data_IF_179697334097
#
_entry.id   IF_179697334097
#
_cell.length_a   1.000
_cell.length_b   1.000
_cell.length_c   1.000
_cell.angle_alpha   90.00
_cell.angle_beta   90.00
_cell.angle_gamma   90.00
#
_symmetry.space_group_name_H-M   'P 1'
#
loop_
_entity.id
_entity.type
_entity.pdbx_description
1 polymer ?
#
# COMPACT_ATOMS: atom_id res chain seq x y z
N UNK A 1 29.64 -6.42 -16.02
CA UNK A 1 27.92 -5.09 -15.90
C UNK A 1 26.99 -5.96 -15.01
N UNK A 2 27.03 -7.34 -14.89
CA UNK A 2 26.43 -8.23 -14.52
C UNK A 2 26.01 -8.68 -12.73
N UNK A 3 26.60 -8.17 -12.23
CA UNK A 3 27.01 -8.24 -10.63
C UNK A 3 26.35 -7.07 -9.86
N UNK A 4 25.87 -5.61 -10.66
CA UNK A 4 24.92 -4.74 -10.24
C UNK A 4 23.95 -4.64 -10.61
N UNK A 5 23.20 -5.48 -11.41
CA UNK A 5 22.15 -5.69 -11.76
C UNK A 5 20.87 -6.94 -10.76
N UNK A 6 22.34 -7.86 -10.12
CA UNK A 6 22.01 -9.10 -9.51
C UNK A 6 21.60 -8.83 -8.20
N UNK A 7 22.86 -7.35 -7.57
CA UNK A 7 22.30 -7.19 -6.31
C UNK A 7 21.06 -6.63 -5.79
N UNK A 8 20.92 -5.54 -7.24
CA UNK A 8 19.48 -4.71 -7.60
C UNK A 8 18.09 -4.95 -7.51
N UNK A 9 18.35 -6.82 -8.26
CA UNK A 9 16.63 -7.79 -8.68
C UNK A 9 17.12 -8.40 -7.00
N UNK A 10 18.08 -9.22 -6.82
CA UNK A 10 17.74 -9.67 -5.03
C UNK A 10 17.43 -8.66 -4.20
N UNK A 11 17.54 -7.12 -3.87
CA UNK A 11 16.70 -6.19 -3.25
C UNK A 11 15.20 -6.17 -3.88
N UNK A 12 15.19 -5.94 -4.61
CA UNK A 12 13.35 -6.10 -5.29
C UNK A 12 13.02 -7.01 -4.71
N UNK A 13 13.36 -8.13 -4.95
CA UNK A 13 12.63 -9.61 -4.38
C UNK A 13 12.06 -9.67 -2.54
N UNK A 14 13.56 -9.27 -2.32
CA UNK A 14 13.42 -9.01 -0.98
C UNK A 14 12.27 -7.99 -0.29
N UNK A 15 12.43 -7.03 -1.41
CA UNK A 15 11.18 -6.15 -0.62
C UNK A 15 9.79 -6.35 -1.19
N UNK A 16 9.48 -7.34 -2.16
CA UNK A 16 8.55 -8.31 -2.92
C UNK A 16 8.04 -9.03 -1.99
N UNK A 17 8.86 -10.14 -1.03
CA UNK A 17 9.02 -10.62 -0.40
C UNK A 17 8.17 -10.17 0.94
N UNK A 18 8.55 -9.07 1.56
CA UNK A 18 8.21 -8.18 2.76
C UNK A 18 6.81 -7.97 2.46
N UNK A 19 6.51 -7.33 1.34
CA UNK A 19 5.29 -7.08 0.68
C UNK A 19 4.22 -7.70 0.90
N UNK A 20 4.68 -9.07 0.34
CA UNK A 20 4.10 -10.57 0.67
C UNK A 20 3.34 -10.76 1.88
N UNK A 21 4.61 -10.58 2.84
CA UNK A 21 4.23 -11.33 3.85
C UNK A 21 3.63 -10.60 4.80
N UNK A 22 3.45 -9.00 4.74
CA UNK A 22 2.97 -8.31 5.46
C UNK A 22 0.94 -8.22 4.76
N UNK A 23 1.07 -8.63 3.41
CA UNK A 23 -0.27 -8.72 3.02
C UNK A 23 -0.87 -10.04 3.78
N UNK A 24 0.04 -10.99 3.63
CA UNK A 24 -0.75 -12.12 4.47
C UNK A 24 -1.03 -11.72 6.08
N UNK A 25 -0.26 -11.13 6.77
CA UNK A 25 -0.83 -10.57 7.79
C UNK A 25 -1.73 -9.66 8.12
N UNK A 26 -2.16 -8.56 7.27
CA UNK A 26 -3.12 -7.83 7.21
C UNK A 26 -4.78 -7.93 7.11
N UNK A 27 -4.93 -9.11 6.42
CA UNK A 27 -6.35 -9.85 7.11
C UNK A 27 -6.36 -10.56 8.03
N UNK A 28 -5.61 -10.74 8.38
CA UNK A 28 -5.61 -11.58 9.63
C UNK A 28 -5.84 -10.63 11.34
N UNK A 29 -5.63 -9.47 10.55
CA UNK A 29 -5.58 -8.61 11.68
C UNK A 29 -7.16 -8.02 12.20
N UNK A 30 -7.84 -8.22 11.34
CA UNK A 30 -9.34 -7.48 12.25
C UNK A 30 -10.11 -8.57 13.03
N UNK A 31 -9.95 -9.30 13.37
CA UNK A 31 -10.56 -10.53 14.07
C UNK A 31 -9.40 -10.30 15.55
N UNK A 32 -8.40 -10.03 15.27
CA UNK A 32 -7.73 -9.74 16.93
C UNK A 32 -7.90 -8.22 17.55
N UNK A 33 -8.30 -7.62 16.59
CA UNK A 33 -8.44 -5.72 16.93
C UNK A 33 -9.64 -5.67 17.16
N UNK A 34 -10.73 -6.60 16.94
CA UNK A 34 -12.36 -6.65 17.18
C UNK A 34 -11.74 -7.03 18.69
N UNK A 35 -11.40 -7.89 19.19
CA UNK A 35 -11.08 -7.88 20.38
C UNK A 35 -10.97 -6.91 21.53
N UNK A 36 -10.80 -5.41 20.75
CA UNK A 36 -10.33 -4.49 21.41
C UNK A 36 -11.17 -3.76 21.88
N UNK A 37 -12.48 -3.97 22.59
CA UNK A 37 -13.27 -2.85 23.45
C UNK A 37 -13.38 -1.36 23.01
N UNK A 38 -14.65 -0.82 22.50
CA UNK A 38 -14.35 0.43 22.89
C UNK A 38 -13.71 1.12 21.91
N UNK A 39 -12.66 0.87 20.96
CA UNK A 39 -11.95 1.71 20.05
C UNK A 39 -12.90 2.17 18.34
N UNK A 40 -12.49 3.42 18.22
CA UNK A 40 -13.08 4.32 16.97
C UNK A 40 -12.87 3.45 15.71
N UNK A 41 -14.02 3.17 14.96
CA UNK A 41 -13.60 2.14 13.28
C UNK A 41 -12.70 2.53 12.55
N UNK A 42 -12.55 3.99 12.59
CA UNK A 42 -11.12 4.61 12.00
C UNK A 42 -9.76 4.08 12.74
N UNK A 43 -9.80 4.19 14.13
CA UNK A 43 -8.69 3.56 14.94
C UNK A 43 -8.29 2.18 14.59
N UNK A 44 -9.44 0.97 14.59
CA UNK A 44 -8.84 -0.26 14.02
C UNK A 44 -8.77 0.05 13.02
N UNK A 45 -9.16 0.41 11.59
CA UNK A 45 -8.94 0.74 10.45
C UNK A 45 -7.11 0.35 10.11
N UNK A 46 -6.86 1.70 10.88
CA UNK A 46 -5.50 2.50 11.22
C UNK A 46 -4.40 1.07 11.62
N UNK A 47 -4.82 0.30 12.78
CA UNK A 47 -4.10 -0.75 13.30
C UNK A 47 -4.30 -2.09 11.91
N UNK A 48 -5.36 -2.35 11.12
CA UNK A 48 -4.91 -2.73 10.53
C UNK A 48 -3.63 -2.53 8.99
N UNK A 49 -3.49 -1.06 9.21
CA UNK A 49 -2.23 -0.96 8.07
C UNK A 49 -0.41 -1.23 8.91
N UNK A 50 -1.02 -1.97 10.10
CA UNK A 50 0.79 -1.72 10.86
C UNK A 50 1.59 -2.11 9.93
N UNK A 51 1.46 -3.61 10.02
CA UNK A 51 1.99 -4.54 9.13
C UNK A 51 3.01 -3.71 7.64
N UNK A 52 2.30 -3.08 7.01
CA UNK A 52 2.51 -2.37 5.88
C UNK A 52 3.63 -1.21 6.27
N UNK A 53 3.06 -0.64 7.42
CA UNK A 53 3.42 0.74 8.04
C UNK A 53 4.97 -0.01 8.33
N UNK A 54 5.24 -1.08 8.98
CA UNK A 54 6.57 -1.22 9.22
C UNK A 54 7.71 -1.77 7.96
N UNK A 55 6.69 -2.06 7.50
CA UNK A 55 7.75 -2.48 6.34
C UNK A 55 7.89 -0.93 5.33
N UNK A 56 7.32 -0.25 5.31
CA UNK A 56 7.72 1.29 4.70
C UNK A 56 8.45 1.62 5.61
N UNK A 57 8.38 1.86 6.85
CA UNK A 57 9.61 1.90 8.03
C UNK A 57 10.82 1.90 7.51
N UNK A 58 10.91 1.00 7.60
CA UNK A 58 11.95 -0.41 7.10
C UNK A 58 12.55 0.41 5.30
N UNK A 59 11.98 0.41 4.82
CA UNK A 59 12.34 0.74 3.21
C UNK A 59 13.01 2.54 3.03
N UNK A 60 12.00 3.10 4.42
CA UNK A 60 12.55 4.76 3.83
C UNK A 60 13.80 4.91 4.85
N UNK A 61 13.96 4.27 5.82
CA UNK A 61 15.30 3.87 6.60
C UNK A 61 16.40 3.13 6.22
N UNK A 62 16.46 2.48 5.11
CA UNK A 62 17.31 2.32 4.14
C UNK A 62 17.63 2.87 3.26
N UNK A 63 16.76 3.95 2.95
CA UNK A 63 16.90 4.39 2.10
C UNK A 63 17.70 6.52 2.52
N UNK A 64 18.79 5.87 3.21
CA UNK A 64 19.60 7.44 3.72
C UNK A 64 18.19 8.06 4.29
N UNK A 65 17.69 8.34 5.11
CA UNK A 65 16.92 9.16 5.54
C UNK A 65 16.59 8.88 7.16
N UNK A 66 16.73 10.10 7.81
CA UNK A 66 16.77 10.04 9.23
C UNK A 66 15.81 9.74 10.15
N UNK A 67 15.54 9.43 11.25
CA UNK A 67 14.75 8.35 11.97
C UNK A 67 13.22 8.52 11.84
N UNK A 68 13.23 10.01 11.99
CA UNK A 68 11.94 10.99 12.17
C UNK A 68 11.15 10.71 10.84
N UNK A 69 11.93 10.69 9.72
CA UNK A 69 11.43 10.44 8.26
C UNK A 69 10.67 9.41 7.94
N UNK A 70 11.26 7.85 8.35
CA UNK A 70 11.05 7.02 8.40
C UNK A 70 9.44 6.49 9.41
N UNK A 71 9.81 7.22 10.32
CA UNK A 71 8.35 7.14 11.24
C UNK A 71 7.45 8.01 11.00
N UNK A 72 7.89 9.16 10.00
CA UNK A 72 6.59 9.98 9.39
C UNK A 72 5.87 9.03 8.34
N UNK A 73 6.86 8.52 7.46
CA UNK A 73 6.22 7.78 6.44
C UNK A 73 5.31 6.65 6.54
N UNK A 74 5.76 5.59 8.11
CA UNK A 74 4.96 4.61 8.73
C UNK A 74 3.68 5.44 9.35
N UNK A 75 3.55 6.73 9.40
CA UNK A 75 2.30 7.46 10.04
C UNK A 75 1.12 7.51 8.90
N UNK A 76 2.01 8.33 7.85
CA UNK A 76 1.40 8.53 6.67
C UNK A 76 0.88 7.11 5.79
N UNK A 77 1.35 6.32 6.08
CA UNK A 77 0.96 5.01 5.29
C UNK A 77 -0.12 4.52 6.02
N UNK A 78 -0.51 4.76 6.82
CA UNK A 78 -1.67 3.94 8.43
C UNK A 78 -2.60 5.49 7.57
N UNK A 79 -2.60 6.55 7.67
CA UNK A 79 -3.26 7.65 7.15
C UNK A 79 -4.02 7.16 5.61
N UNK A 80 -3.06 6.69 5.12
CA UNK A 80 -3.01 6.66 3.72
C UNK A 80 -3.94 5.28 2.94
N UNK A 81 -4.16 4.34 4.06
CA UNK A 81 -5.22 3.16 4.36
C UNK A 81 -6.14 3.57 5.15
N UNK A 82 -6.33 4.50 5.75
CA UNK A 82 -8.02 4.77 6.17
C UNK A 82 -8.49 5.55 5.38
N UNK A 83 -7.81 6.70 5.14
CA UNK A 83 -8.39 7.26 3.51
C UNK A 83 -8.79 6.14 2.66
N UNK A 84 -7.88 5.82 2.31
CA UNK A 84 -8.20 4.57 0.79
C UNK A 84 -9.48 3.82 1.30
N UNK A 85 -9.69 3.50 2.40
CA UNK A 85 -10.59 2.40 2.89
C UNK A 85 -11.87 3.57 2.61
N UNK A 86 -12.21 4.72 3.38
CA UNK A 86 -13.25 5.49 3.24
C UNK A 86 -13.71 6.23 1.83
N UNK A 87 -12.34 5.87 1.43
CA UNK A 87 -12.70 6.49 -0.64
C UNK A 87 -13.54 5.14 -1.17
N UNK A 88 -13.01 3.91 -0.61
CA UNK A 88 -13.87 3.09 -1.66
C UNK A 88 -15.11 2.49 -1.10
N UNK A 89 -15.54 2.97 -0.06
CA UNK A 89 -16.68 3.27 1.04
C UNK A 89 -17.64 4.05 0.14
N UNK A 90 -17.18 4.98 0.10
CA UNK A 90 -17.93 6.17 -0.21
C UNK A 90 -18.16 6.14 -1.84
N UNK A 91 -17.13 5.63 -2.68
CA UNK A 91 -17.61 4.71 -4.36
C UNK A 91 -18.70 4.40 -3.97
N UNK A 92 -18.66 3.12 -3.35
CA UNK A 92 -18.95 2.11 -3.30
C UNK A 92 -21.16 2.26 -3.00
N UNK A 93 -20.83 3.33 -2.05
CA UNK A 93 -22.01 4.04 -1.84
C UNK A 93 -23.08 4.73 -2.89
N UNK A 94 -22.13 5.38 -3.29
CA UNK A 94 -22.31 5.91 -4.73
C UNK A 94 -23.00 5.49 -6.23
N UNK A 95 -22.02 4.65 -6.10
CA UNK A 95 -22.66 3.65 -7.35
C UNK A 95 -23.96 2.54 -7.11
N UNK A 96 -24.85 3.20 -8.14
CA UNK A 96 -26.19 2.75 -7.33
C UNK A 96 -26.55 1.05 -7.88
N UNK A 97 -27.62 0.79 -8.65
CA UNK A 97 -28.03 -0.51 -8.64
C UNK A 97 -27.10 -1.17 -9.86
N UNK A 98 -26.34 -0.86 -9.71
CA UNK A 98 -25.27 -1.85 -10.47
C UNK A 98 -24.53 -3.38 -10.21
N UNK A 99 -23.90 -4.22 -11.43
CA UNK A 99 -23.74 -5.33 -10.84
C UNK A 99 -22.10 -5.22 -9.70
N UNK A 100 -23.06 -6.31 -8.52
CA UNK A 100 -21.79 -6.34 -7.55
C UNK A 100 -20.57 -6.28 -8.02
N UNK A 101 -20.04 -6.80 -9.20
CA UNK A 101 -18.60 -6.87 -9.64
C UNK A 101 -18.19 -5.59 -10.05
N UNK A 102 -18.94 -4.88 -10.77
CA UNK A 102 -18.65 -3.16 -11.63
C UNK A 102 -18.49 -2.03 -9.97
N UNK A 103 -19.11 -2.41 -9.23
CA UNK A 103 -19.51 -1.90 -7.84
C UNK A 103 -18.50 -1.66 -7.16
N UNK A 104 -17.77 -3.28 -6.54
CA UNK A 104 -16.91 -3.81 -6.56
C UNK A 104 -15.43 -2.67 -6.71
N UNK A 105 -15.47 -2.93 -8.56
CA UNK A 105 -13.89 -2.63 -9.22
C UNK A 105 -14.12 -1.00 -8.88
N UNK A 106 -14.91 -0.40 -8.76
CA UNK A 106 -15.08 0.98 -8.63
C UNK A 106 -14.33 1.57 -7.76
N UNK A 107 -15.34 0.78 -6.55
CA UNK A 107 -14.44 0.74 -4.97
C UNK A 107 -12.79 0.81 -4.62
N UNK A 108 -12.17 -0.45 -5.87
CA UNK A 108 -11.14 -0.92 -5.59
C UNK A 108 -10.23 0.34 -6.13
N UNK A 109 -10.89 0.63 -7.49
CA UNK A 109 -9.85 1.87 -8.02
C UNK A 109 -9.97 2.97 -6.84
N UNK A 110 -10.91 3.41 -7.11
CA UNK A 110 -11.15 4.83 -5.89
C UNK A 110 -9.85 4.46 -4.67
N UNK A 111 -10.16 3.36 -3.80
CA UNK A 111 -9.69 3.34 -2.61
C UNK A 111 -8.00 2.42 -2.91
N UNK A 112 -7.96 2.22 -3.85
CA UNK A 112 -6.06 1.78 -4.64
C UNK A 112 -5.59 3.55 -5.01
N UNK A 113 -6.12 4.18 -5.83
CA UNK A 113 -5.98 5.14 -6.80
C UNK A 113 -5.91 6.06 -4.97
N UNK A 114 -6.25 6.57 -4.17
CA UNK A 114 -6.37 7.60 -3.11
C UNK A 114 -5.47 7.15 -2.11
N UNK A 115 -4.73 5.80 -1.86
CA UNK A 115 -3.84 5.21 -0.50
C UNK A 115 -3.10 5.16 -1.50
N UNK A 116 -2.63 5.00 -2.46
CA UNK A 116 -0.89 5.24 -3.24
C UNK A 116 -0.89 6.86 -3.66
N UNK A 117 -1.62 7.44 -4.05
CA UNK A 117 -1.70 9.34 -4.29
C UNK A 117 -1.48 9.96 -2.65
N UNK A 118 -1.99 9.74 -1.61
CA UNK A 118 -1.45 10.12 -0.47
C UNK A 118 -0.18 9.68 0.21
N UNK A 119 0.09 8.50 0.00
CA UNK A 119 1.49 7.80 0.34
C UNK A 119 2.52 8.43 -0.84
N UNK A 120 2.41 8.50 -2.03
CA UNK A 120 3.54 8.91 -2.91
C UNK A 120 3.43 10.89 -2.38
N UNK A 121 2.48 11.40 -2.17
CA UNK A 121 2.34 12.94 -1.83
C UNK A 121 2.63 13.34 -0.10
N UNK A 122 2.56 12.61 0.71
CA UNK A 122 3.03 12.51 1.64
C UNK A 122 4.61 11.95 2.12
N UNK A 123 4.98 11.04 1.09
CA UNK A 123 6.57 10.77 1.33
C UNK A 123 7.53 11.11 0.63
N UNK A 124 6.61 11.69 -0.70
CA UNK A 124 8.11 12.96 -1.72
C UNK A 124 8.31 14.08 -0.75
N UNK A 125 7.65 14.68 0.26
CA UNK A 125 8.45 16.05 0.76
C UNK A 125 9.58 15.46 2.51
N UNK A 126 9.72 14.02 2.08
CA UNK A 126 10.68 13.65 3.14
C UNK A 126 12.30 13.83 2.25
N UNK A 127 13.51 14.17 3.26
CA UNK A 127 14.48 14.48 2.88
C UNK A 127 15.04 13.92 1.58
N UNK A 128 15.39 12.78 1.66
CA UNK A 128 15.61 11.87 1.10
C UNK A 128 14.59 11.02 -0.32
N UNK A 129 13.98 11.71 -0.05
CA UNK A 129 12.47 10.96 -1.33
C UNK A 129 12.79 11.96 -3.06
N UNK A 130 12.91 11.19 -4.56
CA UNK A 130 12.65 12.11 -5.15
C UNK A 130 11.24 12.90 -5.24
N UNK A 131 11.56 14.46 -5.74
CA UNK A 131 10.24 15.21 -6.07
C UNK A 131 10.08 15.34 -7.18
N UNK A 132 10.23 14.57 -8.29
CA UNK A 132 9.83 13.95 -9.40
C UNK A 132 8.67 13.50 -9.21
N UNK A 133 7.49 13.62 -10.09
CA UNK A 133 6.50 13.17 -9.78
C UNK A 133 6.11 12.05 -10.72
N UNK A 134 6.98 11.66 -11.55
CA UNK A 134 7.61 10.91 -12.47
C UNK A 134 7.98 9.67 -11.82
N UNK A 135 8.67 9.86 -10.86
CA UNK A 135 8.96 8.73 -9.65
C UNK A 135 8.33 8.03 -8.96
N UNK A 136 6.76 8.55 -9.22
CA UNK A 136 5.92 7.83 -8.20
C UNK A 136 4.86 7.43 -9.24
N UNK A 137 4.44 7.59 -10.37
CA UNK A 137 3.78 7.24 -11.24
C UNK A 137 3.53 5.63 -11.01
N UNK A 138 4.47 4.95 -11.20
CA UNK A 138 4.50 3.48 -10.76
C UNK A 138 3.38 2.66 -9.78
N UNK A 139 4.09 3.69 -8.67
CA UNK A 139 3.47 3.16 -7.78
C UNK A 139 1.94 3.54 -7.87
N UNK A 140 1.35 4.82 -7.94
CA UNK A 140 -0.17 4.99 -8.24
C UNK A 140 -0.35 4.05 -9.23
N UNK A 141 0.03 3.68 -9.98
CA UNK A 141 -0.36 2.70 -11.18
C UNK A 141 -0.56 1.46 -10.52
N UNK A 142 0.08 0.71 -9.55
CA UNK A 142 0.02 -0.50 -9.33
C UNK A 142 -0.62 -0.59 -8.35
N UNK A 143 -0.96 0.59 -7.43
CA UNK A 143 -1.90 0.67 -6.50
C UNK A 143 -3.42 0.99 -6.79
N UNK A 144 -3.53 1.41 -7.55
CA UNK A 144 -5.02 1.63 -8.68
C UNK A 144 -5.42 0.32 -9.17
N UNK A 145 -4.20 -0.11 -10.04
CA UNK A 145 -5.03 -1.78 -10.68
C UNK A 145 -4.65 -2.48 -9.66
N UNK A 146 -4.15 -2.47 -8.84
CA UNK A 146 -4.12 -3.77 -7.83
C UNK A 146 -5.10 -3.30 -6.65
N UNK A 147 -6.16 -1.77 -6.31
CA UNK A 147 -6.70 -2.04 -5.79
C UNK A 147 -8.41 -2.45 -6.48
N UNK A 148 -8.50 -2.02 -8.07
CA UNK A 148 -9.21 -2.41 -9.02
C UNK A 148 -9.37 -4.38 -8.78
N UNK A 149 -8.01 -5.06 -8.37
CA UNK A 149 -8.16 -6.54 -8.74
C UNK A 149 -8.91 -7.22 -7.09
N UNK A 150 -8.26 -6.48 -6.23
CA UNK A 150 -8.40 -6.97 -5.14
C UNK A 150 -10.49 -6.96 -4.79
N UNK A 151 -10.85 -5.50 -5.37
CA UNK A 151 -12.07 -5.61 -5.47
C UNK A 151 -13.10 -6.66 -6.23
N UNK A 152 -12.39 -7.26 -7.08
CA UNK A 152 -12.68 -8.81 -8.33
C UNK A 152 -13.11 -9.66 -7.22
N UNK A 153 -11.19 -10.10 -6.43
CA UNK A 153 -11.70 -11.05 -5.90
C UNK A 153 -13.06 -11.04 -5.13
N UNK A 154 -13.36 -9.90 -3.46
CA UNK A 154 -14.17 -10.30 -2.85
C UNK A 154 -15.46 -10.25 -3.93
N UNK A 155 -15.95 -9.90 -5.33
CA UNK A 155 -16.52 -9.72 -6.05
C UNK A 155 -17.38 -11.21 -6.45
N UNK A 156 -16.33 -11.96 -6.48
CA UNK A 156 -15.82 -13.70 -7.09
C UNK A 156 -16.06 -14.63 -5.56
N UNK A 157 -16.19 -14.18 -4.29
CA UNK A 157 -16.45 -14.94 -3.16
C UNK A 157 -15.07 -15.82 -2.80
N UNK A 158 -13.72 -15.57 -3.69
CA UNK A 158 -12.64 -16.42 -3.44
C UNK A 158 -11.99 -16.12 -2.38
N UNK A 159 -12.95 -15.15 -0.85
CA UNK A 159 -12.37 -14.16 0.31
C UNK A 159 -11.68 -15.53 1.17
N UNK A 160 -11.32 -16.38 1.12
CA UNK A 160 -11.04 -17.73 2.02
C UNK A 160 -9.97 -18.07 1.62
N UNK A 161 -9.23 -17.08 0.43
CA UNK A 161 -7.41 -17.58 -0.03
C UNK A 161 -7.11 -15.99 -0.71
N UNK A 162 -7.24 -15.15 0.54
CA UNK A 162 -7.01 -13.69 -0.41
C UNK A 162 -5.55 -13.29 -1.12
N UNK A 163 -5.05 -14.17 -2.09
CA UNK A 163 -4.00 -13.88 -2.66
C UNK A 163 -3.24 -12.81 -3.27
N UNK A 164 -4.71 -11.62 -2.92
CA UNK A 164 -4.31 -10.22 -4.10
C UNK A 164 -3.70 -9.50 -2.66
N UNK A 165 -4.16 -9.67 -1.90
CA UNK A 165 -3.41 -8.53 -0.77
C UNK A 165 -2.64 -8.80 -0.49
N UNK A 166 -1.52 -10.27 -0.21
CA UNK A 166 -0.19 -9.81 -0.34
C UNK A 166 0.43 -9.97 -1.97
N UNK A 167 -0.14 -9.81 -3.16
CA UNK A 167 0.42 -9.41 -4.33
C UNK A 167 0.34 -7.78 -4.41
N UNK A 168 -1.11 -6.94 -3.84
CA UNK A 168 -1.05 -5.52 -4.07
C UNK A 168 0.12 -4.86 -2.77
N UNK A 169 0.49 -5.68 -1.97
CA UNK A 169 1.47 -5.17 -0.71
C UNK A 169 2.84 -5.30 -1.45
N UNK A 170 2.99 -6.56 -2.15
CA UNK A 170 4.16 -6.81 -3.16
C UNK A 170 4.39 -5.53 -3.96
N UNK A 171 3.70 -4.93 -5.03
CA UNK A 171 3.80 -4.40 -6.12
C UNK A 171 3.72 -2.88 -5.21
N UNK A 172 3.00 -2.55 -4.49
CA UNK A 172 2.98 -1.13 -3.93
C UNK A 172 4.99 -1.28 -3.53
N UNK A 173 4.68 -1.81 -2.34
CA UNK A 173 6.57 -1.83 -1.58
C UNK A 173 7.50 -1.82 -2.90
N UNK A 174 7.43 -2.65 -3.95
CA UNK A 174 8.10 -2.25 -5.04
C UNK A 174 8.21 -1.20 -5.42
N UNK A 175 6.93 -0.98 -5.80
CA UNK A 175 7.26 0.64 -6.22
C UNK A 175 7.91 1.74 -5.89
N UNK A 176 7.59 2.09 -4.47
CA UNK A 176 8.17 2.53 -2.88
C UNK A 176 9.29 2.63 -3.37
N UNK A 177 10.02 1.08 -3.57
CA UNK A 177 11.36 0.85 -3.33
C UNK A 177 12.19 1.51 -4.79
N UNK A 178 11.61 1.59 -5.70
CA UNK A 178 12.10 1.90 -7.23
C UNK A 178 12.10 3.71 -7.17
N UNK A 179 10.79 3.95 -6.36
CA UNK A 179 10.89 6.08 -6.20
C UNK A 179 12.21 5.83 -5.48
N UNK A 180 12.36 5.21 -4.51
CA UNK A 180 13.78 6.24 -3.40
C UNK A 180 15.10 5.79 -4.03
N UNK A 181 15.05 5.17 -4.78
CA UNK A 181 16.17 4.12 -5.52
C UNK A 181 16.38 5.02 -6.75
N UNK A 182 15.40 6.22 -7.02
CA UNK A 182 15.67 6.64 -8.46
C UNK A 182 16.64 8.37 -7.92
N UNK A 183 16.51 8.51 -6.64
CA UNK A 183 17.87 9.66 -5.79
C UNK A 183 19.14 9.21 -6.27
N UNK A 184 19.57 8.04 -6.92
CA UNK A 184 20.95 7.58 -6.58
C UNK A 184 21.68 8.01 -8.10
N UNK A 185 21.47 8.61 -8.72
CA UNK A 185 21.92 9.02 -9.84
C UNK A 185 22.18 10.41 -9.74
N UNK A 186 23.26 11.27 -9.42
CA UNK A 186 23.74 12.51 -10.13
C UNK A 186 23.90 12.34 -11.34
#
# INVERSE_FOLDING_TARGET
MTASNDTSRRRLLKVAAGGVLTGILTPLLPPLIDMINGSPGDFRLALVAVPFAVLVLILVRASANPWWAALAAAIVTMIAFVVAVNAAIWVDGQVGDVGKAVRNIAAGIAGGFTGAAVMALGICWLPSSPRDVAAWLPMVAIGTVAGALLALDGAFELDRISFLYPVWQAGVAAGLAMALRRNKFP
#
